data_IF_800209279966
#
_entry.id   IF_800209279966
#
_cell.length_a   1.000
_cell.length_b   1.000
_cell.length_c   1.000
_cell.angle_alpha   90.00
_cell.angle_beta   90.00
_cell.angle_gamma   90.00
#
_symmetry.space_group_name_H-M   'P 1'
#
loop_
_entity.id
_entity.type
_entity.pdbx_description
1 polymer ?
#
# COMPACT_ATOMS: atom_id res chain seq x y z
N UNK A 1 -0.01 -1.31 -7.19
CA UNK A 1 -0.43 -1.70 -6.26
C UNK A 1 -1.37 -2.49 -5.98
N UNK A 2 -2.37 -3.54 -5.16
CA UNK A 2 -3.04 -4.64 -5.78
C UNK A 2 -4.74 -4.14 -5.87
N UNK A 3 -5.42 -2.55 -5.60
CA UNK A 3 -6.61 -2.13 -5.70
C UNK A 3 -6.67 -0.42 -5.46
N UNK A 4 -7.82 -0.42 -5.81
CA UNK A 4 -8.28 1.13 -5.88
C UNK A 4 -8.01 1.95 -4.30
N UNK A 5 -8.57 1.29 -3.46
CA UNK A 5 -8.25 1.35 -1.96
C UNK A 5 -7.12 2.08 -1.72
N UNK A 6 -5.92 1.05 -1.88
CA UNK A 6 -4.24 1.69 -1.42
C UNK A 6 -3.96 2.78 -1.79
N UNK A 7 -4.36 2.82 -3.49
CA UNK A 7 -4.03 4.25 -4.51
C UNK A 7 -4.71 5.44 -3.31
N UNK A 8 -6.03 5.02 -2.86
CA UNK A 8 -6.64 6.46 -2.00
C UNK A 8 -5.75 6.91 -0.76
N UNK A 9 -5.50 5.80 -0.16
CA UNK A 9 -5.01 6.04 0.89
C UNK A 9 -3.15 6.85 0.74
N UNK A 10 -2.26 6.04 -0.40
CA UNK A 10 -0.88 6.38 -0.61
C UNK A 10 -1.15 7.75 -1.00
N UNK A 11 -2.23 8.02 -1.86
CA UNK A 11 -2.01 9.66 -2.29
C UNK A 11 -2.07 10.55 -1.26
N UNK A 12 -3.65 10.29 -0.21
CA UNK A 12 -3.47 10.81 0.76
C UNK A 12 -1.96 11.26 1.91
N UNK A 13 -1.46 10.02 1.73
CA UNK A 13 -0.25 10.48 2.41
C UNK A 13 1.29 10.85 1.71
N UNK A 14 0.89 10.60 0.40
CA UNK A 14 2.15 11.95 -0.13
C UNK A 14 1.51 13.30 -0.24
N UNK A 15 0.30 13.55 -0.45
CA UNK A 15 -0.12 14.68 -0.45
C UNK A 15 -0.02 15.48 1.37
N UNK A 16 -0.19 14.65 2.38
CA UNK A 16 0.21 15.18 3.70
C UNK A 16 1.85 15.23 3.61
N UNK A 17 2.40 14.68 3.25
CA UNK A 17 4.08 14.88 3.17
C UNK A 17 4.75 15.86 1.97
N UNK A 18 4.11 15.97 0.93
CA UNK A 18 4.39 16.55 -0.02
C UNK A 18 3.14 17.19 -1.16
N UNK A 19 2.90 17.72 -0.83
CA UNK A 19 1.71 18.29 -1.91
C UNK A 19 2.15 18.52 -3.50
N UNK A 20 3.09 18.66 -3.59
CA UNK A 20 3.87 19.02 -4.78
C UNK A 20 3.64 18.36 -5.80
N UNK A 21 3.67 16.55 -4.85
CA UNK A 21 3.44 15.60 -6.23
C UNK A 21 2.53 14.95 -6.99
N UNK A 22 2.08 15.34 -7.91
CA UNK A 22 1.11 14.91 -8.46
C UNK A 22 0.88 14.10 -9.28
N UNK A 23 0.34 12.75 -8.99
CA UNK A 23 -0.38 11.86 -10.22
C UNK A 23 -0.65 12.00 -11.53
N UNK A 24 -0.18 11.78 -12.68
CA UNK A 24 -0.37 11.57 -13.68
C UNK A 24 1.32 13.12 -14.57
N UNK A 25 1.35 13.83 -13.83
CA UNK A 25 2.88 14.07 -13.72
C UNK A 25 4.03 13.62 -12.90
N UNK A 26 4.05 13.49 -11.63
CA UNK A 26 5.49 13.35 -11.30
C UNK A 26 5.43 11.34 -11.26
N UNK A 27 4.35 10.91 -11.23
CA UNK A 27 4.35 9.13 -11.05
C UNK A 27 3.33 8.98 -11.54
N UNK A 28 3.16 7.68 -12.08
CA UNK A 28 1.59 6.96 -12.42
C UNK A 28 1.54 5.89 -11.54
N UNK A 29 0.17 5.43 -11.08
CA UNK A 29 0.35 4.13 -9.90
C UNK A 29 -0.62 2.87 -11.10
N UNK A 30 -0.26 2.46 -10.96
CA UNK A 30 -0.69 0.85 -11.75
C UNK A 30 -1.13 -0.46 -11.26
N UNK A 31 -1.66 -0.68 -11.05
CA UNK A 31 -2.97 -1.88 -10.40
C UNK A 31 -2.48 -3.28 -11.30
N UNK A 32 -2.45 -3.58 -10.25
CA UNK A 32 -1.88 -5.52 -10.66
C UNK A 32 -3.05 -6.23 -9.91
N UNK A 33 -3.40 -5.63 -9.20
CA UNK A 33 -4.17 -6.88 -8.37
C UNK A 33 -3.63 -8.26 -7.90
N UNK A 34 -4.48 -8.82 -7.06
CA UNK A 34 -4.08 -10.12 -6.60
C UNK A 34 -2.96 -11.46 -7.11
N UNK A 35 -3.60 -11.00 -8.38
CA UNK A 35 -3.30 -12.53 -9.35
C UNK A 35 -1.93 -12.19 -10.37
N UNK A 36 -2.32 -10.65 -10.99
CA UNK A 36 -1.37 -10.41 -12.09
C UNK A 36 0.37 -10.65 -11.74
N UNK A 37 0.54 -9.94 -10.13
CA UNK A 37 1.48 -9.80 -9.96
C UNK A 37 2.34 -11.28 -10.01
N UNK A 38 1.96 -12.12 -9.94
CA UNK A 38 2.91 -13.77 -10.65
C UNK A 38 2.73 -13.77 -11.98
N UNK A 39 2.47 -13.49 -12.84
CA UNK A 39 2.70 -12.93 -14.41
C UNK A 39 3.44 -11.72 -14.70
N UNK A 40 4.19 -10.96 -13.80
CA UNK A 40 5.18 -9.75 -13.72
C UNK A 40 6.08 -10.30 -13.43
N UNK A 41 7.81 -9.45 -14.23
CA UNK A 41 9.46 -9.75 -13.98
C UNK A 41 9.38 -8.53 -13.83
N UNK A 42 10.44 -8.21 -13.09
CA UNK A 42 11.71 -6.76 -13.37
C UNK A 42 12.78 -7.05 -14.14
N UNK A 43 13.24 -7.90 -14.46
CA UNK A 43 14.13 -8.29 -14.65
C UNK A 43 14.19 -8.08 -16.27
N UNK A 44 15.36 -7.24 -16.87
CA UNK A 44 15.39 -6.61 -17.91
C UNK A 44 16.21 -8.37 -19.08
N UNK A 45 16.74 -9.45 -18.88
CA UNK A 45 17.32 -10.12 -19.51
C UNK A 45 16.85 -11.68 -19.85
N UNK A 46 15.94 -11.85 -18.82
CA UNK A 46 15.04 -13.62 -18.92
C UNK A 46 13.51 -13.03 -19.52
N UNK A 47 13.27 -12.91 -20.52
CA UNK A 47 12.13 -13.59 -21.23
C UNK A 47 11.79 -15.03 -20.65
N UNK A 48 10.98 -15.26 -19.10
CA UNK A 48 10.60 -16.21 -19.01
C UNK A 48 9.84 -16.24 -19.70
N UNK A 49 9.21 -16.97 -21.00
CA UNK A 49 8.55 -16.75 -21.70
C UNK A 49 6.95 -16.69 -21.62
N UNK A 50 6.53 -16.56 -20.35
CA UNK A 50 5.05 -16.46 -19.99
C UNK A 50 5.14 -15.32 -18.57
N UNK A 51 6.36 -14.58 -18.57
CA UNK A 51 5.98 -13.42 -17.64
C UNK A 51 6.33 -11.73 -18.41
N UNK A 52 5.42 -11.00 -18.28
CA UNK A 52 5.45 -9.89 -18.40
C UNK A 52 6.57 -8.54 -18.06
N UNK A 53 7.72 -8.05 -18.79
CA UNK A 53 8.66 -7.61 -18.29
C UNK A 53 8.12 -5.76 -18.15
N UNK A 54 8.15 -5.43 -16.93
CA UNK A 54 7.67 -4.42 -16.27
C UNK A 54 8.84 -3.39 -16.55
N UNK A 55 10.23 -3.67 -16.48
CA UNK A 55 11.15 -2.51 -16.66
C UNK A 55 11.63 -2.28 -18.03
N UNK A 56 10.80 -2.96 -18.92
CA UNK A 56 11.16 -3.03 -20.26
C UNK A 56 10.10 -2.18 -20.56
N UNK A 57 9.27 -1.53 -20.21
CA UNK A 57 8.63 -0.07 -20.46
C UNK A 57 8.20 0.60 -19.56
N UNK A 58 8.74 0.76 -18.29
CA UNK A 58 9.55 1.95 -16.98
C UNK A 58 10.68 0.98 -16.39
N UNK A 59 12.17 1.55 -16.58
CA UNK A 59 13.35 1.18 -15.51
C UNK A 59 13.18 1.57 -14.21
N UNK A 60 12.29 2.94 -13.90
CA UNK A 60 11.62 3.45 -12.71
C UNK A 60 10.46 2.93 -12.33
N UNK A 61 10.60 1.83 -11.51
CA UNK A 61 9.49 1.45 -10.92
C UNK A 61 9.29 1.15 -9.47
N UNK A 62 8.34 1.36 -8.63
CA UNK A 62 8.12 1.01 -7.17
C UNK A 62 7.18 0.11 -7.19
N UNK A 63 6.61 -0.94 -5.93
CA UNK A 63 5.88 -1.89 -5.62
C UNK A 63 5.63 -2.00 -4.70
N UNK A 64 4.49 -1.45 -4.19
CA UNK A 64 3.42 -2.40 -2.89
C UNK A 64 2.82 -2.78 -3.08
N UNK A 65 3.14 -4.02 -1.77
CA UNK A 65 2.63 -5.00 -1.47
C UNK A 65 2.00 -5.12 -0.54
N UNK A 66 0.96 -6.16 -0.07
CA UNK A 66 0.54 -6.16 1.05
C UNK A 66 1.58 -7.37 1.38
N UNK A 67 1.51 -7.92 3.35
CA UNK A 67 2.33 -8.73 3.93
C UNK A 67 1.93 -9.88 3.16
N UNK A 68 0.66 -10.27 3.61
CA UNK A 68 -0.94 -10.96 4.00
C UNK A 68 -0.73 -12.08 5.20
N UNK A 69 -1.14 -12.67 5.67
CA UNK A 69 -0.87 -14.20 7.00
C UNK A 69 -1.59 -13.40 7.89
N UNK A 70 -1.46 -14.09 9.08
CA UNK A 70 -1.89 -14.21 9.98
C UNK A 70 -0.69 -13.88 11.45
N UNK A 71 0.47 -13.98 10.98
CA UNK A 71 1.68 -13.30 11.88
C UNK A 71 3.16 -13.09 11.24
N UNK A 72 3.46 -11.66 11.90
CA UNK A 72 4.81 -11.62 11.25
C UNK A 72 5.65 -12.04 10.98
N UNK A 73 5.64 -13.54 11.28
CA UNK A 73 6.76 -14.48 11.04
C UNK A 73 6.25 -15.18 10.02
N UNK A 74 4.92 -14.87 9.11
CA UNK A 74 4.25 -15.70 7.94
C UNK A 74 5.60 -15.23 6.81
N UNK A 75 6.01 -16.74 6.23
CA UNK A 75 6.77 -16.46 5.24
C UNK A 75 5.90 -15.69 4.08
N UNK A 76 7.02 -15.12 3.42
CA UNK A 76 6.33 -14.22 2.43
C UNK A 76 6.45 -15.36 1.25
N UNK A 77 5.07 -15.11 0.11
CA UNK A 77 4.78 -16.19 -0.92
C UNK A 77 5.79 -15.90 -1.58
N UNK A 78 5.91 -17.04 -2.31
CA UNK A 78 7.10 -17.38 -3.45
C UNK A 78 7.32 -15.57 -4.85
N UNK A 79 5.97 -15.30 -4.88
CA UNK A 79 5.98 -14.17 -6.02
C UNK A 79 6.49 -12.80 -4.83
N UNK A 80 6.31 -12.81 -4.11
CA UNK A 80 6.29 -11.28 -3.70
C UNK A 80 7.88 -11.14 -2.98
N UNK A 81 8.78 -12.54 -2.22
CA UNK A 81 10.11 -12.74 -2.45
C UNK A 81 10.52 -12.95 -3.91
N UNK A 82 9.89 -13.26 -4.92
CA UNK A 82 11.04 -12.90 -6.54
C UNK A 82 10.74 -11.67 -6.47
N UNK A 83 9.61 -10.82 -6.37
CA UNK A 83 9.48 -9.26 -6.78
C UNK A 83 10.93 -8.67 -6.26
N UNK A 84 10.51 -8.84 -4.65
CA UNK A 84 11.47 -7.69 -3.73
C UNK A 84 12.98 -8.26 -4.14
N UNK A 85 13.33 -9.73 -4.09
CA UNK A 85 14.77 -9.94 -4.98
C UNK A 85 14.73 -9.70 -6.43
N UNK A 86 14.00 -9.37 -6.93
CA UNK A 86 13.91 -8.41 -9.01
C UNK A 86 14.61 -7.02 -8.24
N UNK A 87 13.41 -6.39 -7.61
CA UNK A 87 13.88 -5.16 -7.54
C UNK A 87 14.74 -4.49 -6.13
N UNK A 88 14.89 -5.56 -5.49
CA UNK A 88 15.05 -4.89 -4.19
C UNK A 88 14.72 -4.27 -2.65
N UNK A 89 15.34 -3.65 -1.71
CA UNK A 89 14.78 -3.46 -0.53
C UNK A 89 14.13 -2.02 -1.00
N UNK A 90 14.96 -1.24 -1.79
CA UNK A 90 14.85 -0.17 -1.89
C UNK A 90 13.65 0.70 -2.72
N UNK A 91 13.04 -0.64 -3.57
CA UNK A 91 11.86 -0.23 -4.76
C UNK A 91 11.10 -1.00 -4.47
N UNK A 92 10.70 -1.32 -3.25
CA UNK A 92 9.82 -2.87 -3.11
C UNK A 92 9.44 -2.38 -1.39
N UNK A 93 8.01 -2.74 -1.27
CA UNK A 93 7.69 -2.39 0.07
C UNK A 93 6.57 -3.80 0.32
N UNK A 94 6.77 -4.42 1.71
CA UNK A 94 5.88 -5.26 1.92
C UNK A 94 5.18 -4.92 3.13
N UNK A 95 3.94 -4.19 3.30
CA UNK A 95 3.65 -3.60 4.81
C UNK A 95 3.86 -4.41 5.50
N UNK A 96 4.23 -3.44 7.03
CA UNK A 96 4.30 -3.87 7.96
C UNK A 96 3.00 -4.63 8.81
N UNK A 97 2.15 -4.48 8.47
CA UNK A 97 0.58 -4.77 8.56
C UNK A 97 0.28 -6.05 8.02
N UNK A 98 -0.99 -6.57 8.32
CA UNK A 98 -1.26 -7.82 6.98
C UNK A 98 -1.49 -6.74 5.68
N UNK A 99 -2.07 -5.77 5.53
CA UNK A 99 -2.72 -5.23 4.32
C UNK A 99 -2.05 -3.63 4.58
N UNK A 100 -2.14 -2.96 3.61
CA UNK A 100 -2.32 -1.42 3.37
C UNK A 100 -3.13 -0.65 4.13
N UNK A 101 -4.74 -1.02 4.56
CA UNK A 101 -5.66 -0.38 5.55
C UNK A 101 -4.85 -0.83 6.74
N UNK A 102 -4.21 -1.09 7.16
CA UNK A 102 -3.70 -1.41 8.56
C UNK A 102 -2.39 -0.13 9.21
N UNK A 103 -2.00 0.59 8.43
CA UNK A 103 -1.25 1.80 8.28
C UNK A 103 -2.47 2.83 8.87
N UNK A 104 -3.90 2.73 8.75
CA UNK A 104 -4.98 3.82 9.34
C UNK A 104 -4.56 3.41 10.63
N UNK A 105 -4.45 4.83 11.13
CA UNK A 105 -4.66 4.73 12.85
C UNK A 105 -6.00 5.11 13.36
N UNK A 106 -5.62 4.38 14.89
CA UNK A 106 -7.02 4.29 15.58
C UNK A 106 -7.58 5.66 15.69
N UNK A 107 -7.24 7.21 16.02
CA UNK A 107 -7.74 8.20 15.62
C UNK A 107 -8.16 8.35 14.64
N UNK A 108 -7.58 8.02 13.38
CA UNK A 108 -8.26 8.36 12.34
C UNK A 108 -9.60 7.34 12.07
N UNK A 109 -9.98 5.83 12.54
CA UNK A 109 -11.03 5.33 12.74
C UNK A 109 -11.56 5.46 13.87
N UNK A 110 -11.35 6.16 14.69
CA UNK A 110 -12.92 6.90 15.72
C UNK A 110 -13.29 8.01 15.40
N UNK A 111 -12.44 8.70 14.67
CA UNK A 111 -13.43 9.91 14.47
C UNK A 111 -14.29 9.39 12.93
N UNK A 112 -13.86 8.46 11.90
CA UNK A 112 -14.54 7.81 10.94
C UNK A 112 -16.34 6.88 11.93
N UNK A 113 -15.63 6.39 12.19
CA UNK A 113 -16.70 5.59 12.94
C UNK A 113 -17.56 6.10 14.05
N UNK A 114 -16.96 7.11 14.49
CA UNK A 114 -17.61 7.62 15.65
C UNK A 114 -17.96 6.83 17.32
N UNK A 115 -16.39 6.72 17.43
CA UNK A 115 -16.77 5.18 18.63
C UNK A 115 -15.10 5.84 19.42
N UNK A 116 -15.26 5.43 20.73
CA UNK A 116 -14.83 5.74 21.70
C UNK A 116 -13.19 4.82 21.59
N UNK A 117 -13.61 3.19 21.92
CA UNK A 117 -12.62 2.66 21.59
C UNK A 117 -12.16 1.51 20.53
N UNK A 118 -11.28 1.66 19.96
CA UNK A 118 -11.37 0.70 19.18
C UNK A 118 -9.68 0.10 19.45
N UNK A 119 -9.20 -0.73 19.07
CA UNK A 119 -8.07 -1.73 19.14
C UNK A 119 -7.62 -2.19 17.70
N UNK A 120 -6.32 -1.52 17.32
CA UNK A 120 -6.02 -2.66 15.89
C UNK A 120 -5.09 -3.51 16.07
N UNK A 121 -5.51 -4.47 15.81
CA UNK A 121 -4.46 -5.50 15.85
C UNK A 121 -3.85 -5.63 14.11
N UNK A 122 -2.56 -5.09 14.48
CA UNK A 122 -1.62 -5.08 12.89
C UNK A 122 -1.77 -6.40 12.21
N UNK A 123 -1.91 -7.88 12.47
CA UNK A 123 -2.12 -9.15 11.68
C UNK A 123 -3.25 -9.67 11.69
N UNK A 124 -4.60 -8.45 11.59
CA UNK A 124 -5.80 -8.97 11.59
C UNK A 124 -6.10 -7.57 10.04
N UNK A 125 -7.11 -8.67 9.32
CA UNK A 125 -7.76 -7.30 8.29
C UNK A 125 -8.49 -6.12 8.81
N UNK A 126 -8.48 -5.31 8.31
CA UNK A 126 -9.05 -3.81 9.07
C UNK A 126 -11.05 -4.47 8.73
N UNK A 127 -11.28 -5.29 7.84
CA UNK A 127 -12.70 -5.58 7.63
C UNK A 127 -13.32 -6.23 9.01
N UNK A 128 -12.29 -7.34 9.70
CA UNK A 128 -12.66 -7.53 10.34
C UNK A 128 -12.56 -7.13 11.57
N UNK A 129 -12.23 -6.18 12.08
CA UNK A 129 -12.42 -4.97 12.88
C UNK A 129 -13.63 -4.09 12.42
N UNK A 130 -14.44 -3.93 11.70
CA UNK A 130 -14.83 -2.75 11.05
C UNK A 130 -16.30 -3.63 11.43
N UNK A 131 -16.64 -4.53 10.73
CA UNK A 131 -17.44 -5.27 10.91
C UNK A 131 -18.48 -5.87 12.60
N UNK A 132 -17.08 -6.05 13.03
CA UNK A 132 -17.30 -6.24 14.55
C UNK A 132 -18.07 -4.79 14.81
N UNK A 133 -17.71 -3.91 15.34
CA UNK A 133 -17.79 -2.48 15.72
C UNK A 133 -19.08 -1.58 14.72
N UNK A 134 -19.13 -1.85 13.54
CA UNK A 134 -19.62 -0.88 12.92
C UNK A 134 -20.86 -2.09 12.09
N UNK A 135 -21.86 -1.54 11.26
CA UNK A 135 -23.11 -2.16 10.11
C UNK A 135 -22.42 -1.39 8.77
N UNK A 136 -21.46 -0.76 8.76
CA UNK A 136 -21.34 -0.14 7.81
C UNK A 136 -20.39 -1.71 6.58
N UNK A 137 -20.61 -1.94 5.50
CA UNK A 137 -20.46 -3.00 4.86
C UNK A 137 -19.26 -2.84 3.77
N UNK A 138 -17.70 -2.79 5.09
CA UNK A 138 -16.87 -2.20 4.59
C UNK A 138 -16.11 -3.27 3.10
N UNK A 139 -15.95 -4.30 3.12
CA UNK A 139 -15.26 -5.31 2.59
C UNK A 139 -15.82 -5.15 1.18
N UNK A 140 -17.47 -4.80 1.24
CA UNK A 140 -18.23 -4.53 -0.27
C UNK A 140 -17.84 -3.46 -1.09
N UNK A 141 -17.21 -2.20 -0.21
CA UNK A 141 -17.57 -1.25 -0.62
C UNK A 141 -15.99 -0.40 0.08
N UNK A 142 -14.97 -0.96 -0.26
CA UNK A 142 -13.50 -0.70 0.53
C UNK A 142 -13.49 0.81 -0.53
N UNK A 143 -13.33 1.02 -1.58
CA UNK A 143 -13.09 2.39 -2.57
C UNK A 143 -14.01 3.35 -2.07
N UNK A 144 -15.29 2.98 -1.90
CA UNK A 144 -16.05 4.14 -1.22
C UNK A 144 -15.45 4.73 0.38
N UNK A 145 -14.94 3.39 0.96
CA UNK A 145 -14.71 4.07 2.20
C UNK A 145 -13.64 4.54 3.00
N UNK A 146 -12.50 4.04 1.95
CA UNK A 146 -11.29 4.94 2.15
C UNK A 146 -11.17 6.41 1.52
N UNK A 147 -12.21 6.85 0.50
CA UNK A 147 -12.32 8.37 0.34
C UNK A 147 -13.17 8.60 1.64
N UNK A 148 -14.09 7.95 2.38
CA UNK A 148 -14.11 8.77 3.41
C UNK A 148 -13.54 9.18 4.88
N UNK A 149 -12.49 7.45 4.81
CA UNK A 149 -11.53 7.91 5.97
C UNK A 149 -10.35 8.90 5.81
N UNK A 150 -10.04 8.53 4.51
CA UNK A 150 -8.80 9.66 4.45
C UNK A 150 -9.37 11.34 4.87
N UNK A 151 -10.31 11.51 4.83
CA UNK A 151 -10.94 13.24 5.22
C UNK A 151 -10.43 13.05 6.27
N UNK A 152 -10.05 11.86 7.70
CA UNK A 152 -10.24 11.81 8.78
C UNK A 152 -8.47 11.64 8.94
N UNK A 153 -7.35 11.53 8.27
CA UNK A 153 -5.88 11.22 8.73
C UNK A 153 -5.29 12.61 7.89
N UNK A 154 -4.88 12.77 9.46
CA UNK A 154 -3.89 13.76 9.64
C UNK A 154 -2.06 13.18 9.75
N UNK A 155 -1.50 14.74 9.77
CA UNK A 155 0.45 14.27 9.80
C UNK A 155 0.74 13.12 10.62
N UNK A 156 0.26 13.22 11.80
CA UNK A 156 0.25 12.63 13.48
C UNK A 156 -0.25 11.41 13.13
N UNK A 157 -1.02 11.55 12.23
CA UNK A 157 -0.93 9.79 11.52
C UNK A 157 -0.48 9.13 11.10
N UNK A 158 0.46 9.91 10.82
CA UNK A 158 2.06 8.65 9.68
C UNK A 158 2.58 8.06 10.81
N UNK A 159 2.52 8.77 12.24
CA UNK A 159 3.54 7.72 12.98
C UNK A 159 2.98 6.32 13.16
N UNK A 160 2.37 5.24 12.57
CA UNK A 160 1.91 3.93 12.86
C UNK A 160 3.31 3.65 11.72
N UNK A 161 3.54 2.16 12.95
CA UNK A 161 4.43 1.06 12.09
C UNK A 161 5.52 1.91 11.84
N UNK A 162 5.55 1.20 9.99
CA UNK A 162 6.78 2.14 9.40
C UNK A 162 6.25 3.04 8.36
N UNK A 163 4.97 3.05 8.47
CA UNK A 163 4.20 4.27 7.65
C UNK A 163 5.66 5.34 7.09
N UNK A 164 5.82 6.07 8.34
CA UNK A 164 6.41 7.62 7.55
C UNK A 164 7.61 7.63 6.99
N UNK A 165 8.48 6.40 7.54
CA UNK A 165 9.75 5.42 6.94
C UNK A 165 9.63 5.43 5.31
N UNK A 166 8.79 5.12 5.28
CA UNK A 166 8.27 3.77 3.92
C UNK A 166 7.47 5.26 2.75
N UNK A 167 6.66 6.06 3.14
CA UNK A 167 6.47 6.79 2.65
C UNK A 167 7.56 8.35 1.99
N UNK A 168 8.60 8.33 3.27
CA UNK A 168 9.40 9.01 2.53
C UNK A 168 11.11 8.66 1.85
N UNK A 169 10.74 7.14 1.88
CA UNK A 169 11.72 6.25 0.97
C UNK A 169 11.07 6.60 0.10
N UNK A 170 9.39 6.26 -0.71
CA UNK A 170 8.67 6.35 -1.80
C UNK A 170 9.11 7.80 -2.49
N UNK A 171 8.45 8.90 -1.47
CA UNK A 171 8.85 10.30 -2.35
C UNK A 171 10.12 10.68 -2.57
N UNK A 172 10.82 10.09 -2.07
CA UNK A 172 12.75 10.49 -2.36
C UNK A 172 12.78 9.85 -3.64
N UNK A 173 12.14 8.42 -3.72
CA UNK A 173 12.41 7.91 -5.35
C UNK A 173 11.75 8.69 -6.46
N UNK A 174 10.24 8.34 -6.14
CA UNK A 174 9.65 9.59 -7.00
C UNK A 174 10.17 10.98 -7.42
N UNK A 175 10.86 11.63 -6.68
CA UNK A 175 11.93 13.17 -6.47
C UNK A 175 12.84 12.41 -7.59
N UNK A 176 13.69 11.36 -6.98
CA UNK A 176 15.15 11.13 -7.88
C UNK A 176 14.74 10.53 -9.15
N UNK A 177 12.85 10.17 -9.95
CA UNK A 177 13.05 9.99 -11.28
C UNK A 177 12.40 10.72 -11.86
N UNK A 178 11.94 12.29 -11.37
CA UNK A 178 11.97 12.94 -12.12
C UNK A 178 13.15 14.46 -11.87
N UNK A 179 14.15 14.16 -11.31
CA UNK A 179 15.36 14.63 -12.01
C UNK A 179 16.20 14.44 -12.95
#
# INVERSE_FOLDING_TARGET
>A
MEGPSDRTFILKWINLIDSTLVEGLHFSIMFYGGRLLSHLTFENEKIISELIPLLKLNRNAYVIMDRDGFTNITKLNATKSRIKAELGDRNSWVTKGREIENYVSESTLKKWLKIDKIKIDSNKKLEDLISKVSTKKYATAKSKFSIEIVKHIQEDDLNILDLNFKMNQLIKKIKSWNE
#
